data_IF_669651419999
#
_entry.id   IF_669651419999
#
_cell.length_a   1.000
_cell.length_b   1.000
_cell.length_c   1.000
_cell.angle_alpha   90.00
_cell.angle_beta   90.00
_cell.angle_gamma   90.00
#
_symmetry.space_group_name_H-M   'P 1'
#
loop_
_entity.id
_entity.type
_entity.pdbx_description
1 polymer ?
#
# COMPACT_ATOMS: atom_id res chain seq x y z
N UNK A 1 21.50 -5.36 -17.34
CA UNK A 1 21.86 -5.13 -15.63
C UNK A 1 20.86 -6.46 -15.18
N UNK A 2 19.87 -6.61 -15.43
CA UNK A 2 19.19 -7.83 -14.52
C UNK A 2 19.78 -9.14 -15.04
N UNK A 3 20.25 -9.52 -16.10
CA UNK A 3 21.10 -10.88 -16.98
C UNK A 3 22.36 -10.99 -15.64
N UNK A 4 23.02 -10.61 -15.39
CA UNK A 4 24.01 -10.29 -14.22
C UNK A 4 23.82 -10.45 -12.44
N UNK A 5 22.34 -10.28 -12.46
CA UNK A 5 21.67 -10.87 -11.28
C UNK A 5 21.74 -12.08 -11.11
N UNK A 6 21.76 -13.04 -9.93
CA UNK A 6 21.04 -14.56 -9.40
C UNK A 6 19.81 -13.83 -8.98
N UNK A 7 19.87 -12.84 -8.07
CA UNK A 7 18.12 -12.55 -7.81
C UNK A 7 17.86 -11.04 -7.77
N UNK A 8 16.73 -10.77 -8.25
CA UNK A 8 16.22 -9.67 -8.34
C UNK A 8 15.25 -8.89 -7.98
N UNK A 9 15.17 -8.05 -6.98
CA UNK A 9 14.19 -7.11 -6.51
C UNK A 9 14.22 -5.77 -6.89
N UNK A 10 12.85 -5.55 -5.98
CA UNK A 10 12.54 -3.57 -6.37
C UNK A 10 12.28 -3.61 -5.11
N UNK A 11 12.48 -1.91 -5.28
CA UNK A 11 13.01 -0.91 -4.05
C UNK A 11 11.75 0.12 -4.10
N UNK A 12 11.30 0.64 -5.81
CA UNK A 12 10.44 1.38 -6.06
C UNK A 12 9.17 0.48 -6.70
N UNK A 13 8.18 0.91 -6.63
CA UNK A 13 6.86 0.06 -7.65
C UNK A 13 7.21 0.33 -8.92
N UNK A 14 7.09 1.32 -9.42
CA UNK A 14 7.16 2.35 -10.95
C UNK A 14 8.56 1.61 -11.79
N UNK A 15 8.64 0.37 -11.65
CA UNK A 15 9.70 -0.75 -12.31
C UNK A 15 8.68 -1.45 -13.82
N UNK A 16 9.44 -1.67 -15.29
CA UNK A 16 8.84 -1.98 -16.25
C UNK A 16 8.91 -2.94 -15.91
N UNK A 17 7.33 -3.58 -15.67
CA UNK A 17 7.21 -4.84 -15.24
C UNK A 17 6.90 -6.04 -16.50
N UNK A 18 7.31 -5.84 -17.72
CA UNK A 18 7.48 -6.62 -18.90
C UNK A 18 8.73 -6.89 -19.09
N UNK A 19 10.10 -5.99 -18.36
CA UNK A 19 11.22 -6.05 -18.50
C UNK A 19 11.31 -7.58 -17.59
N UNK A 20 11.00 -7.30 -16.11
CA UNK A 20 10.81 -8.07 -15.16
C UNK A 20 10.44 -9.76 -15.98
N UNK A 21 9.54 -9.64 -15.92
CA UNK A 21 8.42 -11.10 -16.83
C UNK A 21 9.25 -11.54 -17.55
N UNK A 22 10.40 -10.89 -19.01
CA UNK A 22 11.05 -11.33 -19.38
C UNK A 22 12.36 -12.10 -18.66
N UNK A 23 12.86 -11.38 -18.10
CA UNK A 23 14.00 -11.61 -16.62
C UNK A 23 13.62 -13.44 -16.04
N UNK A 24 12.06 -13.11 -15.51
CA UNK A 24 11.61 -14.69 -15.12
C UNK A 24 11.80 -15.74 -15.33
N UNK A 25 11.02 -15.20 -16.97
CA UNK A 25 10.91 -16.27 -18.16
C UNK A 25 12.16 -16.75 -18.67
N UNK A 26 13.66 -15.96 -18.50
CA UNK A 26 14.56 -16.58 -18.88
C UNK A 26 15.49 -17.64 -17.44
N UNK A 27 14.12 -17.67 -16.83
CA UNK A 27 14.80 -18.50 -15.59
C UNK A 27 15.84 -17.72 -14.41
N UNK A 28 15.54 -16.09 -14.20
CA UNK A 28 15.42 -15.27 -13.45
C UNK A 28 14.96 -15.19 -12.04
N UNK A 29 15.88 -15.49 -10.74
CA UNK A 29 14.45 -15.50 -9.31
C UNK A 29 13.82 -13.85 -9.45
N UNK A 30 13.01 -13.63 -9.50
CA UNK A 30 12.73 -11.97 -9.51
C UNK A 30 11.52 -11.92 -8.25
N UNK A 31 11.70 -11.05 -7.09
CA UNK A 31 10.64 -10.85 -6.57
C UNK A 31 10.73 -9.26 -5.87
N UNK A 32 9.04 -8.85 -6.14
CA UNK A 32 8.05 -9.88 -5.61
C UNK A 32 7.62 -10.50 -7.40
N UNK A 33 6.60 -11.58 -7.82
CA UNK A 33 6.64 -12.06 -9.06
C UNK A 33 6.06 -10.88 -9.68
N UNK A 34 6.47 -10.77 -11.17
CA UNK A 34 6.19 -9.35 -11.79
C UNK A 34 4.69 -9.43 -12.10
N UNK A 35 4.14 -10.55 -11.99
CA UNK A 35 2.74 -10.82 -12.80
C UNK A 35 1.90 -9.99 -11.61
N UNK A 36 2.73 -10.51 -10.42
CA UNK A 36 1.84 -9.77 -9.04
C UNK A 36 2.04 -8.33 -8.85
N UNK A 37 3.03 -8.08 -9.62
CA UNK A 37 3.65 -6.57 -9.56
C UNK A 37 2.55 -5.54 -10.15
N UNK A 38 1.95 -6.39 -11.51
CA UNK A 38 1.38 -5.54 -12.34
C UNK A 38 0.31 -5.57 -11.90
N UNK A 39 -0.59 -6.41 -11.24
CA UNK A 39 -1.80 -6.19 -10.53
C UNK A 39 -1.66 -5.31 -9.72
N UNK A 40 -0.71 -5.12 -9.02
CA UNK A 40 -1.07 -3.74 -7.76
C UNK A 40 -0.29 -2.29 -8.33
N UNK A 41 0.22 -2.46 -9.52
CA UNK A 41 0.72 -1.12 -10.09
C UNK A 41 -0.99 -0.72 -10.57
N UNK A 42 -1.86 -1.30 -11.14
CA UNK A 42 -3.37 -0.90 -11.46
C UNK A 42 -4.00 -1.16 -10.60
N UNK A 43 -4.53 -0.13 -9.63
CA UNK A 43 -5.70 -0.04 -8.74
C UNK A 43 -7.10 -0.55 -8.91
N UNK A 44 -7.66 -0.40 -10.12
CA UNK A 44 -8.57 -1.18 -10.78
C UNK A 44 -8.37 -3.26 -10.44
N UNK A 45 -7.43 -3.68 -11.32
CA UNK A 45 -6.83 -4.44 -11.25
C UNK A 45 -6.75 -5.21 -9.56
N UNK A 46 -5.76 -4.57 -9.11
CA UNK A 46 -5.80 -4.53 -7.48
C UNK A 46 -7.40 -4.24 -6.80
N UNK A 47 -8.60 -4.05 -7.31
CA UNK A 47 -9.71 -4.12 -6.78
C UNK A 47 -10.13 -5.30 -7.25
N UNK A 48 -10.33 -5.65 -8.05
CA UNK A 48 -11.08 -6.98 -8.96
C UNK A 48 -10.28 -8.23 -8.16
N UNK A 49 -8.99 -8.03 -7.95
CA UNK A 49 -7.98 -9.14 -7.02
C UNK A 49 -8.87 -8.81 -5.81
N UNK A 50 -9.00 -8.07 -4.68
CA UNK A 50 -9.30 -8.02 -3.80
C UNK A 50 -10.61 -8.75 -3.34
N UNK A 51 -12.13 -8.55 -4.55
CA UNK A 51 -13.19 -8.62 -4.71
C UNK A 51 -13.15 -10.36 -5.07
N UNK A 52 -11.95 -10.87 -5.72
CA UNK A 52 -12.01 -12.44 -6.03
C UNK A 52 -11.38 -13.24 -5.05
N UNK A 53 -11.02 -12.49 -4.45
CA UNK A 53 -10.10 -13.20 -2.79
C UNK A 53 -10.99 -12.35 -1.63
N UNK A 54 -12.03 -12.38 -1.90
CA UNK A 54 -13.24 -11.79 -0.74
C UNK A 54 -11.61 -11.18 0.19
N UNK A 55 -11.03 -10.16 -0.16
CA UNK A 55 -10.43 -9.20 1.05
C UNK A 55 -11.07 -7.93 1.31
N UNK A 56 -11.19 -7.61 2.15
CA UNK A 56 -12.22 -6.37 2.72
C UNK A 56 -11.53 -5.21 2.29
N UNK A 57 -12.92 -4.55 1.42
CA UNK A 57 -11.82 -2.91 0.55
C UNK A 57 -12.88 -2.53 0.62
N UNK A 58 -12.91 -1.25 0.33
CA UNK A 58 -13.97 0.06 -0.04
C UNK A 58 -14.83 -0.30 -1.58
N UNK A 59 -16.07 -0.62 -1.31
CA UNK A 59 -16.97 -0.68 -2.45
C UNK A 59 -16.63 0.60 -3.54
N UNK A 60 -16.36 -0.31 -4.87
CA UNK A 60 -15.98 0.38 -6.10
C UNK A 60 -16.52 0.31 -7.16
N UNK A 61 -16.56 1.40 -8.08
CA UNK A 61 -16.74 1.12 -10.00
C UNK A 61 -15.77 1.47 -10.65
N UNK A 62 -15.32 0.64 -11.75
CA UNK A 62 -14.70 1.16 -12.68
C UNK A 62 -14.75 1.92 -13.70
N UNK A 63 -14.44 3.37 -13.94
CA UNK A 63 -14.56 4.05 -15.03
C UNK A 63 -13.80 4.10 -16.62
N UNK A 64 -14.21 3.83 -17.25
CA UNK A 64 -13.28 4.74 -18.40
C UNK A 64 -12.50 6.09 -18.65
N UNK A 65 -13.34 6.83 -18.60
CA UNK A 65 -13.34 8.64 -18.50
C UNK A 65 -14.18 9.11 -17.90
N UNK A 66 -14.00 10.54 -17.96
CA UNK A 66 -14.49 11.60 -16.57
C UNK A 66 -16.28 11.52 -17.18
N UNK A 67 -16.59 11.76 -18.18
CA UNK A 67 -17.91 11.80 -19.15
C UNK A 67 -18.57 10.43 -18.45
N UNK A 68 -17.86 9.33 -18.00
CA UNK A 68 -18.83 8.15 -17.87
C UNK A 68 -18.89 8.52 -16.27
N UNK A 69 -18.02 8.87 -15.43
CA UNK A 69 -18.55 9.12 -14.24
C UNK A 69 -19.37 10.25 -14.06
N UNK A 70 -19.66 11.20 -15.01
CA UNK A 70 -20.63 12.26 -14.79
C UNK A 70 -22.24 11.66 -15.35
N UNK A 71 -22.01 10.92 -15.99
CA UNK A 71 -23.30 9.90 -16.61
C UNK A 71 -23.78 9.42 -15.49
N UNK A 72 -22.62 8.37 -14.36
CA UNK A 72 -23.02 7.66 -13.06
C UNK A 72 -23.49 8.22 -12.17
N UNK A 73 -22.92 9.26 -12.05
CA UNK A 73 -23.50 10.21 -11.17
C UNK A 73 -24.91 10.43 -11.44
N UNK A 74 -25.17 10.96 -12.63
CA UNK A 74 -26.86 11.28 -12.86
C UNK A 74 -27.38 10.28 -13.04
N UNK A 75 -27.12 8.86 -13.50
CA UNK A 75 -28.06 7.83 -13.28
C UNK A 75 -28.39 7.24 -11.89
N UNK A 76 -27.51 7.63 -11.02
CA UNK A 76 -27.58 6.97 -9.62
C UNK A 76 -26.76 6.55 -8.96
N UNK A 77 -25.91 5.94 -9.96
CA UNK A 77 -24.96 4.94 -9.87
C UNK A 77 -24.10 5.51 -9.27
N UNK A 78 -23.30 6.22 -9.22
CA UNK A 78 -22.43 6.71 -7.74
C UNK A 78 -22.92 7.84 -7.18
N UNK A 79 -22.76 7.98 -6.11
CA UNK A 79 -23.51 8.43 -5.04
C UNK A 79 -22.13 9.69 -4.39
N UNK A 80 -22.42 10.46 -3.60
CA UNK A 80 -21.50 11.53 -2.80
C UNK A 80 -21.82 10.92 -1.65
N UNK A 81 -20.37 11.17 -0.68
CA UNK A 81 -19.26 11.33 -1.53
C UNK A 81 -18.36 10.42 -1.90
N UNK A 82 -17.52 10.87 -2.52
CA UNK A 82 -16.78 9.50 -3.25
C UNK A 82 -15.40 9.56 -3.49
N UNK A 83 -14.31 8.54 -3.93
CA UNK A 83 -13.01 9.39 -4.22
C UNK A 83 -12.80 8.23 -4.94
N UNK A 84 -12.70 9.46 -6.33
CA UNK A 84 -11.44 8.80 -7.32
C UNK A 84 -9.80 8.56 -7.59
N UNK A 85 -9.58 7.55 -8.11
CA UNK A 85 -8.22 6.97 -7.61
C UNK A 85 -7.64 6.84 -9.40
N UNK A 86 -6.56 7.76 -10.14
CA UNK A 86 -6.20 6.79 -11.18
C UNK A 86 -5.90 5.24 -11.11
N UNK A 87 -6.35 4.75 -12.42
CA UNK A 87 -5.88 3.29 -11.87
C UNK A 87 -4.25 3.37 -12.25
N UNK A 88 -3.86 3.80 -13.25
CA UNK A 88 -2.19 4.14 -13.11
C UNK A 88 -1.24 5.84 -12.93
N UNK A 89 -0.08 5.48 -12.39
CA UNK A 89 0.51 6.90 -12.46
C UNK A 89 0.05 7.82 -11.20
N UNK A 90 -0.63 6.83 -10.67
CA UNK A 90 -1.00 7.89 -8.82
C UNK A 90 -0.14 7.14 -7.67
N UNK A 91 0.84 8.61 -7.04
CA UNK A 91 1.57 8.22 -6.31
C UNK A 91 1.93 9.60 -5.67
N UNK A 92 1.76 9.04 -4.07
CA UNK A 92 1.97 10.09 -2.91
C UNK A 92 0.82 11.33 -3.40
N UNK A 93 -0.38 10.77 -3.15
CA UNK A 93 -1.50 11.64 -3.47
C UNK A 93 -1.59 12.14 -4.83
N UNK A 94 -1.13 11.88 -5.83
CA UNK A 94 -1.60 12.51 -7.12
C UNK A 94 -2.31 11.62 -8.15
N UNK A 95 -2.92 11.82 -8.73
CA UNK A 95 -4.02 10.96 -8.87
C UNK A 95 -5.16 10.08 -8.40
N UNK A 96 -5.45 11.23 -7.17
CA UNK A 96 -6.80 11.09 -6.07
C UNK A 96 -7.44 12.66 -6.06
N UNK A 97 -8.99 12.66 -6.34
CA UNK A 97 -9.72 13.53 -5.94
C UNK A 97 -10.59 12.95 -4.75
N UNK A 98 -11.06 13.81 -4.06
CA UNK A 98 -12.00 13.54 -3.01
C UNK A 98 -13.26 14.55 -3.58
N UNK A 99 -14.13 14.08 -3.60
CA UNK A 99 -15.76 14.06 -4.29
C UNK A 99 -17.02 14.29 -3.29
N UNK A 100 -17.22 15.64 -2.50
CA UNK A 100 -18.01 15.60 -1.17
C UNK A 100 -19.52 15.81 -1.87
N UNK A 101 -19.95 16.44 -2.75
CA UNK A 101 -20.69 17.22 -3.58
C UNK A 101 -20.94 17.32 -4.83
N UNK A 102 -21.86 18.09 -5.53
CA UNK A 102 -21.52 18.37 -6.87
C UNK A 102 -20.52 19.53 -7.11
N UNK A 103 -20.26 20.64 -6.14
CA UNK A 103 -19.77 21.63 -6.41
C UNK A 103 -18.20 21.18 -6.73
N UNK A 104 -17.52 19.69 -6.33
CA UNK A 104 -16.31 19.39 -6.37
C UNK A 104 -16.19 18.69 -7.88
N UNK A 105 -17.31 18.62 -8.55
CA UNK A 105 -17.10 18.28 -9.65
C UNK A 105 -15.97 18.27 -10.70
N UNK A 106 -15.66 20.07 -10.39
CA UNK A 106 -14.29 20.49 -11.32
C UNK A 106 -13.06 19.44 -11.07
N UNK A 107 -13.18 18.85 -9.58
CA UNK A 107 -11.82 18.27 -8.98
C UNK A 107 -11.48 16.98 -9.96
N UNK A 108 -12.70 16.37 -10.87
CA UNK A 108 -12.66 15.40 -11.40
C UNK A 108 -11.48 15.13 -12.69
N UNK A 109 -10.39 14.19 -12.28
CA UNK A 109 -9.56 14.07 -13.16
C UNK A 109 -9.71 12.95 -14.34
N UNK A 110 -9.57 13.23 -15.35
CA UNK A 110 -8.98 12.73 -16.59
C UNK A 110 -8.39 10.83 -16.49
N UNK A 111 -9.05 10.32 -17.42
CA UNK A 111 -8.54 9.09 -17.44
C UNK A 111 -9.09 7.76 -16.64
N UNK A 112 -8.82 6.37 -16.89
CA UNK A 112 -9.29 5.39 -16.53
C UNK A 112 -9.11 5.66 -14.79
N UNK A 113 -10.38 5.05 -14.31
CA UNK A 113 -10.31 5.80 -12.75
C UNK A 113 -10.97 4.70 -11.72
N UNK A 114 -11.02 4.21 -10.67
CA UNK A 114 -11.51 3.51 -9.72
C UNK A 114 -12.09 4.75 -9.13
N UNK A 115 -13.07 4.24 -8.91
CA UNK A 115 -14.03 5.22 -7.84
C UNK A 115 -14.74 4.49 -7.01
N UNK A 116 -14.16 5.26 -5.57
CA UNK A 116 -14.90 4.22 -4.18
C UNK A 116 -15.39 5.22 -3.42
N UNK A 117 -16.51 4.01 -2.71
CA UNK A 117 -17.29 5.00 -1.63
C UNK A 117 -16.40 5.16 -0.48
N UNK A 118 -16.61 6.82 -0.35
CA UNK A 118 -15.50 7.54 0.40
C UNK A 118 -15.71 7.09 2.08
N UNK A 119 -14.86 6.42 2.48
CA UNK A 119 -14.62 5.88 4.20
C UNK A 119 -14.83 6.87 4.61
N UNK A 120 -15.29 7.20 5.85
CA UNK A 120 -15.24 7.63 7.60
C UNK A 120 -14.27 7.30 8.44
N UNK A 121 -12.90 7.57 8.07
CA UNK A 121 -11.81 7.04 8.47
C UNK A 121 -11.63 7.49 10.49
N UNK A 122 -11.59 6.63 10.53
CA UNK A 122 -10.69 6.96 12.52
C UNK A 122 -9.69 7.16 12.35
N UNK A 123 -8.91 6.22 11.95
CA UNK A 123 -7.57 5.63 11.57
C UNK A 123 -6.78 5.46 10.40
N UNK A 124 -5.76 5.58 10.13
CA UNK A 124 -5.10 4.68 9.26
C UNK A 124 -3.88 3.99 9.26
N UNK A 125 -3.65 2.93 9.39
CA UNK A 125 -3.00 1.71 10.14
C UNK A 125 -2.36 1.17 8.57
N UNK A 126 -1.06 1.03 8.94
CA UNK A 126 -0.10 0.01 7.90
C UNK A 126 0.37 -1.34 8.61
N UNK A 127 0.32 -2.42 8.36
CA UNK A 127 1.00 -3.76 8.65
C UNK A 127 2.09 -4.12 7.90
N UNK A 128 3.40 -4.13 8.36
CA UNK A 128 4.72 -4.83 7.24
C UNK A 128 4.22 -6.32 7.26
N UNK A 129 3.71 -6.90 6.18
CA UNK A 129 3.68 -8.53 6.76
C UNK A 129 4.99 -9.38 5.49
N UNK A 130 5.73 -10.26 6.03
CA UNK A 130 6.88 -10.73 5.21
C UNK A 130 6.18 -12.76 5.23
N UNK A 131 6.64 -12.74 3.77
CA UNK A 131 6.74 -14.43 3.51
C UNK A 131 7.46 -15.14 2.73
N UNK A 132 8.23 -15.96 3.22
CA UNK A 132 9.46 -16.66 2.23
C UNK A 132 8.79 -17.50 1.41
N UNK A 133 9.84 -17.96 0.75
CA UNK A 133 9.28 -18.97 -0.23
C UNK A 133 8.86 -20.44 -0.01
N UNK A 134 8.73 -20.74 1.00
CA UNK A 134 8.05 -21.99 1.72
C UNK A 134 6.51 -21.51 2.14
N UNK A 135 6.41 -20.27 2.10
CA UNK A 135 5.19 -20.07 2.40
C UNK A 135 5.14 -19.24 4.11
N UNK A 136 5.75 -19.69 4.63
CA UNK A 136 5.64 -19.09 6.37
C UNK A 136 5.46 -17.50 6.49
N UNK A 137 4.98 -16.99 6.91
CA UNK A 137 4.47 -15.34 7.13
C UNK A 137 5.02 -14.80 9.02
N UNK A 138 4.96 -13.76 8.89
CA UNK A 138 5.71 -13.08 10.18
C UNK A 138 4.83 -11.68 9.56
N UNK A 139 4.04 -10.90 10.35
CA UNK A 139 3.59 -9.36 10.13
C UNK A 139 4.69 -8.43 11.41
N UNK A 140 4.92 -7.20 11.17
CA UNK A 140 5.23 -6.30 12.35
C UNK A 140 3.93 -6.06 13.18
N UNK A 141 4.33 -5.27 13.98
CA UNK A 141 3.09 -4.73 14.75
C UNK A 141 2.30 -3.71 14.00
N UNK A 142 1.14 -3.39 13.91
CA UNK A 142 0.05 -2.61 13.94
C UNK A 142 0.84 -1.15 13.83
N UNK A 143 1.26 0.16 12.76
CA UNK A 143 1.64 1.28 12.90
C UNK A 143 0.08 2.38 12.43
N UNK A 144 -0.02 3.44 13.13
CA UNK A 144 -0.50 4.43 13.29
C UNK A 144 0.27 5.51 12.21
N UNK A 145 -0.62 5.82 11.23
CA UNK A 145 -0.28 6.74 10.20
C UNK A 145 -1.05 8.08 10.00
N UNK A 146 -0.22 9.43 10.75
CA UNK A 146 -0.69 10.94 10.35
C UNK A 146 -0.20 11.01 9.19
N UNK A 147 -1.28 11.49 8.41
CA UNK A 147 -1.25 12.52 7.11
C UNK A 147 -0.95 14.13 6.99
N UNK A 148 -0.03 14.33 6.46
CA UNK A 148 -0.13 16.24 6.40
C UNK A 148 -1.40 16.14 5.07
N UNK A 149 -2.64 17.00 5.81
CA UNK A 149 -3.63 17.40 5.18
C UNK A 149 -3.03 18.38 4.03
N UNK A 150 -2.21 18.88 3.80
CA UNK A 150 -1.54 19.95 2.67
C UNK A 150 -0.92 18.97 1.73
N UNK A 151 0.15 18.18 2.30
CA UNK A 151 0.90 17.41 1.03
C UNK A 151 0.18 16.29 0.62
N UNK A 152 -0.86 15.85 1.55
CA UNK A 152 -1.13 13.82 1.47
C UNK A 152 0.20 13.03 1.32
N UNK A 153 0.88 13.57 2.38
CA UNK A 153 2.16 12.66 2.89
C UNK A 153 1.87 12.12 4.04
N UNK A 154 2.66 11.09 4.37
CA UNK A 154 2.41 10.86 5.93
C UNK A 154 3.47 11.82 6.66
N UNK A 155 3.10 12.81 7.70
CA UNK A 155 3.71 13.50 8.32
C UNK A 155 4.44 12.71 9.47
N UNK A 156 4.14 12.03 10.03
CA UNK A 156 4.79 11.13 11.18
C UNK A 156 3.93 9.52 11.00
N UNK A 157 4.54 8.66 11.68
CA UNK A 157 3.89 7.33 12.36
C UNK A 157 3.98 7.05 13.92
N UNK A 158 3.07 6.76 14.43
CA UNK A 158 3.74 5.89 15.65
C UNK A 158 3.25 4.51 15.71
N UNK A 159 4.52 3.52 16.12
CA UNK A 159 4.48 2.61 16.48
C UNK A 159 5.07 2.33 17.61
N UNK A 160 3.94 1.02 18.51
CA UNK A 160 2.59 0.52 17.80
C UNK A 160 1.57 1.53 17.61
N UNK A 161 0.96 1.07 16.76
CA UNK A 161 -0.47 1.85 16.82
C UNK A 161 -1.66 1.83 17.89
N UNK A 162 -2.02 2.99 18.45
CA UNK A 162 -2.55 2.74 19.09
C UNK A 162 -4.44 2.48 19.09
N UNK A 163 -4.58 1.23 19.22
CA UNK A 163 -5.47 0.32 18.86
C UNK A 163 -6.18 -0.41 19.62
N UNK A 164 -7.02 -1.21 19.93
CA UNK A 164 -7.54 -2.25 20.91
C UNK A 164 -6.55 -3.44 20.22
N UNK A 165 -6.48 -4.56 21.33
CA UNK A 165 -5.96 -5.72 20.95
C UNK A 165 -6.64 -6.49 20.05
N UNK A 166 -8.15 -6.60 20.10
CA UNK A 166 -8.98 -7.07 18.76
C UNK A 166 -8.53 -6.66 17.29
N UNK A 167 -8.61 -5.40 16.94
CA UNK A 167 -8.27 -4.71 16.16
C UNK A 167 -6.70 -4.96 15.37
N UNK A 168 -6.04 -4.80 16.69
CA UNK A 168 -4.36 -4.91 16.18
C UNK A 168 -4.56 -6.86 15.97
N UNK A 169 -5.14 -7.26 16.14
CA UNK A 169 -5.19 -9.03 15.47
C UNK A 169 -5.77 -9.56 14.19
N UNK A 170 -7.03 -8.54 14.25
CA UNK A 170 -7.90 -8.51 13.18
C UNK A 170 -6.82 -7.59 11.81
N UNK A 171 -6.06 -6.52 12.46
CA UNK A 171 -5.13 -5.72 11.57
C UNK A 171 -4.01 -6.96 10.86
N UNK A 172 -3.32 -7.63 11.60
CA UNK A 172 -2.22 -8.61 11.40
C UNK A 172 -2.96 -9.89 10.63
N UNK A 173 -4.20 -10.39 10.78
CA UNK A 173 -4.60 -11.51 10.22
C UNK A 173 -5.10 -10.99 8.96
N UNK A 174 -5.87 -9.62 8.35
CA UNK A 174 -5.59 -9.43 7.27
C UNK A 174 -4.69 -9.13 6.36
N UNK A 175 -3.67 -8.41 7.02
CA UNK A 175 -2.46 -8.46 6.09
C UNK A 175 -1.46 -9.78 6.08
N UNK A 176 -2.19 -10.67 6.77
CA UNK A 176 -1.27 -12.03 6.47
C UNK A 176 -2.22 -12.82 5.43
N UNK A 177 -3.52 -12.40 5.60
CA UNK A 177 -4.42 -12.69 4.15
C UNK A 177 -3.62 -12.76 3.29
N UNK A 178 -3.70 -11.12 2.85
CA UNK A 178 -3.08 -10.47 1.73
C UNK A 178 -2.34 -10.72 1.41
N UNK A 179 -0.69 -10.75 2.19
CA UNK A 179 0.55 -11.14 1.09
C UNK A 179 0.25 -12.87 0.98
N UNK A 180 -0.73 -13.49 1.46
CA UNK A 180 -0.89 -15.09 1.12
C UNK A 180 -1.65 -15.19 -0.08
N UNK A 181 -2.39 -14.28 -0.17
CA UNK A 181 -3.48 -14.11 -1.51
C UNK A 181 -2.82 -13.58 -2.55
N UNK A 182 -1.80 -13.04 -1.97
CA UNK A 182 -1.42 -12.95 -3.61
C UNK A 182 -0.14 -13.23 -3.78
N UNK A 183 0.34 -13.89 -3.15
CA UNK A 183 1.25 -15.49 -3.43
C UNK A 183 2.93 -14.88 -3.25
N UNK A 184 2.86 -13.47 -2.70
CA UNK A 184 4.40 -12.38 -3.07
C UNK A 184 5.45 -13.03 -1.97
N UNK A 185 6.41 -13.33 -2.03
CA UNK A 185 7.82 -14.00 -1.77
C UNK A 185 8.74 -12.68 -1.40
N UNK A 186 8.70 -11.65 -0.10
CA UNK A 186 9.25 -10.83 0.14
C UNK A 186 8.34 -9.88 1.29
N UNK A 187 8.55 -8.57 1.36
CA UNK A 187 7.40 -8.04 1.84
C UNK A 187 6.34 -7.56 1.49
N UNK A 188 5.18 -7.14 2.13
CA UNK A 188 4.09 -6.77 1.48
C UNK A 188 3.73 -5.38 2.84
N UNK A 189 4.00 -4.35 2.39
CA UNK A 189 2.95 -3.25 3.09
C UNK A 189 1.61 -3.01 3.06
N UNK A 190 0.44 -3.24 3.96
CA UNK A 190 -1.18 -3.24 3.75
C UNK A 190 -1.54 -2.24 4.45
N UNK A 191 -1.83 -1.17 3.71
CA UNK A 191 -2.27 -0.14 4.27
C UNK A 191 -4.06 0.26 4.45
N UNK A 192 -4.58 0.26 5.22
CA UNK A 192 -5.82 0.10 6.21
C UNK A 192 -6.35 1.44 6.50
N UNK A 193 -7.65 1.30 6.19
CA UNK A 193 -8.29 2.49 7.26
C UNK A 193 -9.54 1.92 8.05
N UNK A 194 -9.44 2.01 9.43
CA UNK A 194 -10.10 1.95 10.89
C UNK A 194 -11.35 2.65 10.41
N UNK A 195 -12.43 2.24 10.07
CA UNK A 195 -13.52 2.66 10.00
C UNK A 195 -14.33 3.77 11.40
N UNK A 196 -15.02 4.34 11.16
CA UNK A 196 -15.84 4.72 12.34
C UNK A 196 -16.65 3.50 13.62
N UNK A 197 -16.60 2.56 12.54
CA UNK A 197 -17.61 1.24 13.13
C UNK A 197 -16.52 -0.01 13.59
N UNK A 198 -15.19 0.83 13.58
CA UNK A 198 -14.20 -0.14 13.77
C UNK A 198 -13.71 -1.84 12.55
N UNK A 199 -14.26 -1.64 11.46
CA UNK A 199 -13.74 -2.02 9.96
C UNK A 199 -12.76 -1.50 9.88
N UNK A 200 -11.67 -2.42 9.53
CA UNK A 200 -10.80 -2.57 8.76
C UNK A 200 -11.11 -3.07 7.44
N UNK A 201 -10.60 -1.95 6.52
CA UNK A 201 -10.93 -1.83 5.24
C UNK A 201 -9.01 -1.74 4.51
N UNK A 202 -9.08 -2.71 3.41
CA UNK A 202 -8.06 -2.44 2.73
C UNK A 202 -7.89 -0.84 2.08
N UNK A 203 -6.88 -0.34 1.94
CA UNK A 203 -6.84 0.74 1.05
C UNK A 203 -5.68 0.67 -0.25
N UNK A 204 -4.60 0.22 0.05
CA UNK A 204 -3.41 -0.44 -1.00
C UNK A 204 -2.74 -1.38 -0.53
N UNK A 205 -1.54 -1.64 -1.19
CA UNK A 205 -0.93 -2.68 -0.81
C UNK A 205 0.90 -2.34 -1.68
N UNK A 206 1.90 -2.08 -0.89
CA UNK A 206 3.14 -1.96 -1.59
C UNK A 206 4.48 -3.44 -1.08
N UNK A 207 4.31 -4.01 -2.76
CA UNK A 207 4.95 -5.37 -1.99
C UNK A 207 6.52 -4.58 -2.42
N UNK A 208 7.39 -4.30 -1.48
CA UNK A 208 8.66 -3.56 -1.24
C UNK A 208 8.96 -2.90 0.16
N UNK A 209 9.95 -2.43 0.58
CA UNK A 209 10.40 -1.66 1.38
C UNK A 209 9.40 -0.41 1.55
N UNK A 210 8.61 -0.20 2.43
CA UNK A 210 7.76 0.93 2.78
C UNK A 210 8.03 1.87 3.60
N UNK A 211 7.33 3.01 3.42
CA UNK A 211 7.48 4.36 4.33
C UNK A 211 7.32 3.74 5.99
N UNK A 212 6.09 3.23 5.84
CA UNK A 212 5.21 2.40 7.39
C UNK A 212 6.12 1.27 8.22
N UNK A 213 6.94 1.24 7.29
CA UNK A 213 8.18 0.40 7.80
C UNK A 213 9.49 1.03 8.35
N UNK A 214 10.38 1.76 8.00
CA UNK A 214 11.56 2.47 8.43
C UNK A 214 11.60 2.46 9.65
N UNK A 215 10.57 2.83 10.78
CA UNK A 215 10.77 2.86 12.24
C UNK A 215 11.75 1.43 12.35
N UNK A 216 12.01 -0.10 11.99
CA UNK A 216 11.81 -1.11 12.47
C UNK A 216 13.43 -1.02 11.98
N UNK A 217 13.87 -0.46 11.47
CA UNK A 217 15.61 0.09 11.51
C UNK A 217 16.43 -0.12 12.79
N UNK A 218 15.63 0.89 14.03
CA UNK A 218 15.82 1.10 15.42
C UNK A 218 14.77 0.42 16.29
N UNK A 219 13.84 -0.12 15.82
CA UNK A 219 12.73 -0.11 17.01
C UNK A 219 11.82 -1.81 16.94
N UNK A 220 12.75 -2.50 15.91
CA UNK A 220 12.28 -4.07 15.54
C UNK A 220 13.57 -5.10 16.18
N UNK A 221 13.58 -6.28 16.44
CA UNK A 221 14.53 -6.94 16.52
C UNK A 221 15.46 -7.66 15.06
N UNK A 222 14.27 -7.22 14.23
CA UNK A 222 14.42 -7.55 12.53
C UNK A 222 14.11 -6.51 11.70
N UNK A 223 15.19 -5.93 10.71
CA UNK A 223 14.11 -4.73 10.23
C UNK A 223 13.66 -5.17 9.18
N UNK A 224 12.37 -4.14 8.21
CA UNK A 224 11.65 -4.86 7.04
C UNK A 224 12.64 -5.05 5.68
N UNK A 225 14.06 -4.26 5.96
CA UNK A 225 15.26 -4.39 4.89
C UNK A 225 15.78 -6.09 5.32
N UNK A 226 15.88 -6.29 6.03
CA UNK A 226 16.40 -7.85 6.63
C UNK A 226 15.38 -8.57 6.32
N UNK A 227 14.38 -8.53 6.71
CA UNK A 227 13.21 -9.38 6.61
C UNK A 227 13.03 -9.70 5.17
N UNK A 228 13.21 -8.58 4.36
CA UNK A 228 12.44 -9.03 2.97
C UNK A 228 13.89 -9.86 2.42
N UNK A 229 15.62 -9.65 2.51
CA UNK A 229 16.28 -10.15 2.13
C UNK A 229 16.14 -11.40 2.71
N UNK A 230 15.86 -11.62 3.68
CA UNK A 230 15.87 -13.25 4.55
C UNK A 230 14.57 -14.10 3.47
N UNK A 231 13.59 -13.66 3.27
CA UNK A 231 12.62 -13.90 2.80
C UNK A 231 12.77 -14.52 0.99
N UNK A 232 13.35 -13.21 0.34
CA UNK A 232 13.82 -13.81 -0.67
C UNK A 232 15.01 -14.64 -1.63
N UNK A 233 15.29 -14.97 -0.39
CA UNK A 233 17.13 -15.41 -0.04
C UNK A 233 16.76 -17.13 0.61
N UNK A 234 15.48 -17.53 0.81
CA UNK A 234 15.16 -18.73 1.31
C UNK A 234 15.53 -18.68 2.92
N UNK A 235 16.06 -17.72 3.43
CA UNK A 235 16.30 -17.90 4.98
C UNK A 235 15.08 -17.81 5.73
N UNK A 236 15.36 -18.62 6.75
CA UNK A 236 13.99 -18.62 7.88
C UNK A 236 14.43 -17.08 8.35
N UNK A 237 12.81 -16.28 8.14
CA UNK A 237 12.32 -14.91 8.50
C UNK A 237 13.02 -14.74 9.86
N UNK A 238 13.09 -13.89 10.11
CA UNK A 238 13.63 -13.13 11.35
C UNK A 238 12.51 -12.96 12.86
N UNK A 239 12.74 -12.62 13.86
CA UNK A 239 11.75 -11.84 15.01
C UNK A 239 11.26 -10.64 14.24
N UNK A 240 9.98 -10.30 14.36
CA UNK A 240 9.32 -9.14 13.98
C UNK A 240 9.17 -8.22 15.65
N UNK A 241 9.57 -8.78 16.29
CA UNK A 241 8.93 -8.16 17.48
C UNK A 241 9.63 -6.68 17.99
N UNK A 242 8.83 -5.84 18.45
CA UNK A 242 9.19 -4.31 18.72
C UNK A 242 10.21 -4.38 19.74
N UNK A 243 11.32 -3.57 19.88
CA UNK A 243 12.09 -3.82 20.53
C UNK A 243 11.56 -2.53 21.60
N UNK A 244 11.66 -1.52 21.06
CA UNK A 244 10.17 -0.24 21.97
C UNK A 244 9.71 0.33 20.96
N UNK A 245 8.49 1.04 21.54
CA UNK A 245 8.02 2.00 21.19
C UNK A 245 8.76 3.32 20.41
N UNK A 246 8.29 3.40 19.27
CA UNK A 246 8.87 4.65 18.07
C UNK A 246 7.78 5.62 17.60
N UNK A 247 8.23 6.67 17.43
CA UNK A 247 8.16 7.76 16.16
C UNK A 247 8.51 7.73 14.79
N UNK A 248 8.46 7.62 13.82
CA UNK A 248 8.57 8.08 13.00
C UNK A 248 8.79 9.35 12.35
N UNK A 249 9.28 10.41 11.67
CA UNK A 249 8.73 11.46 11.29
C UNK A 249 9.56 11.67 9.92
N UNK A 250 8.57 12.53 8.77
CA UNK A 250 9.31 12.60 7.60
C UNK A 250 9.68 14.04 7.23
N UNK A 251 11.15 14.03 6.84
CA UNK A 251 11.08 15.50 7.32
C UNK A 251 11.26 15.56 5.08
N UNK A 252 10.29 16.50 5.02
CA UNK A 252 9.80 16.53 3.54
C UNK A 252 10.19 17.67 3.15
N UNK A 253 10.83 18.17 2.38
CA UNK A 253 11.74 19.33 1.49
C UNK A 253 10.61 20.32 1.11
N UNK A 254 10.63 21.25 1.72
CA UNK A 254 9.81 22.58 0.97
C UNK A 254 10.31 23.50 -0.20
N UNK A 255 9.51 24.13 -1.26
CA UNK A 255 10.03 24.42 -2.85
C UNK A 255 11.03 25.34 -2.41
N UNK A 256 11.69 25.46 -2.86
CA UNK A 256 13.17 26.32 -2.50
C UNK A 256 13.70 26.30 -1.60
N UNK A 257 14.19 25.41 -0.63
CA UNK A 257 15.07 24.85 0.35
C UNK A 257 15.86 23.91 -0.23
N UNK A 258 16.90 24.67 -0.38
CA UNK A 258 18.28 24.22 -0.59
C UNK A 258 19.56 24.10 0.05
N UNK A 259 18.80 24.25 1.49
CA UNK A 259 20.01 24.20 2.41
C UNK A 259 20.30 22.66 3.19
N UNK A 260 21.45 22.90 4.08
CA UNK A 260 21.25 21.59 4.75
C UNK A 260 20.13 21.12 6.26
N UNK A 261 19.92 20.20 6.51
CA UNK A 261 18.72 20.40 7.22
C UNK A 261 19.92 20.47 8.68
N UNK A 262 19.31 21.41 9.55
CA UNK A 262 20.02 21.77 11.11
C UNK A 262 18.88 20.82 12.14
N UNK A 263 18.96 19.62 12.87
CA UNK A 263 18.50 19.19 14.17
C UNK A 263 18.62 19.61 14.73
#
# INVERSE_FOLDING_TARGET
FGKQADIITIEIEHVNTEALIKLSEEGKSVFPDPHKLAIIQDKGLQKEFYKKKRLNSSPYILCKTKTEIEHRIQDGSITFPFVQKLRKAGYDGKGVAVINTSDDLHKLLDGPSVIEKKVKIKKELSVIAARDVSGNTKCFAPVEMVFDNQANLVKYLVSPAQIDQDIEREAIALATQTITAFDIVGILAVEMFLDENNNLIINEVAPRPHNSGHHTIESATTSQYEQHLRAILGLSLGNSDMIIPSVMLNILGESGYNGTVKY
#
